data_IF_684326303844
#
_entry.id   IF_684326303844
#
_cell.length_a   1.000
_cell.length_b   1.000
_cell.length_c   1.000
_cell.angle_alpha   90.00
_cell.angle_beta   90.00
_cell.angle_gamma   90.00
#
_symmetry.space_group_name_H-M   'P 1'
#
loop_
_entity.id
_entity.type
_entity.pdbx_description
1 polymer ?
#
# COMPACT_ATOMS: atom_id res chain seq x y z
N UNK A 1 27.30 -5.11 -6.54
CA UNK A 1 25.98 -4.59 -6.13
C UNK A 1 24.63 -4.77 -5.88
N UNK A 2 24.55 -6.36 -6.81
CA UNK A 2 23.18 -6.60 -6.71
C UNK A 2 22.87 -7.46 -4.94
N UNK A 3 23.94 -7.67 -4.07
CA UNK A 3 23.67 -8.04 -2.78
C UNK A 3 23.40 -7.46 -2.12
N UNK A 4 24.25 -5.63 -2.00
CA UNK A 4 23.74 -4.47 -1.79
C UNK A 4 22.43 -4.26 -1.52
N UNK A 5 21.73 -4.17 -2.88
CA UNK A 5 20.61 -3.76 -3.66
C UNK A 5 19.35 -4.98 -2.57
N UNK A 6 19.56 -6.31 -2.49
CA UNK A 6 18.68 -7.05 -2.17
C UNK A 6 18.81 -7.23 -0.34
N UNK A 7 19.97 -7.01 -0.16
CA UNK A 7 20.15 -6.40 1.70
C UNK A 7 19.26 -5.30 2.18
N UNK A 8 19.20 -4.28 1.32
CA UNK A 8 18.57 -2.73 1.28
C UNK A 8 17.03 -3.03 1.01
N UNK A 9 16.67 -4.07 0.02
CA UNK A 9 14.99 -4.18 0.00
C UNK A 9 14.87 -5.19 1.16
N UNK A 10 15.34 -5.93 1.08
CA UNK A 10 14.88 -6.64 2.83
C UNK A 10 14.50 -6.04 3.84
N UNK A 11 15.75 -4.98 4.03
CA UNK A 11 15.60 -4.08 5.37
C UNK A 11 14.51 -3.33 5.29
N UNK A 12 14.61 -2.71 4.20
CA UNK A 12 13.27 -1.54 3.77
C UNK A 12 11.25 -2.50 4.24
N UNK A 13 11.65 -3.51 3.45
CA UNK A 13 10.80 -4.34 3.51
C UNK A 13 10.26 -5.30 5.21
N UNK A 14 10.95 -5.74 5.94
CA UNK A 14 10.65 -5.53 7.34
C UNK A 14 10.51 -4.84 7.92
N UNK A 15 11.31 -3.92 8.01
CA UNK A 15 10.64 -2.61 8.52
C UNK A 15 9.21 -2.03 8.21
N UNK A 16 9.16 -1.96 6.92
CA UNK A 16 7.87 -1.70 6.46
C UNK A 16 6.64 -2.57 7.21
N UNK A 17 7.14 -3.78 6.73
CA UNK A 17 5.78 -4.89 7.65
C UNK A 17 5.65 -4.63 9.11
N UNK A 18 6.51 -4.03 9.96
CA UNK A 18 6.67 -3.72 11.42
C UNK A 18 5.98 -2.62 11.24
N UNK A 19 6.01 -1.87 10.82
CA UNK A 19 5.27 -0.79 11.08
C UNK A 19 3.77 -0.80 10.18
N UNK A 20 3.61 -1.15 9.38
CA UNK A 20 1.87 -2.02 8.34
C UNK A 20 1.28 -2.40 9.80
N UNK A 21 1.98 -3.74 10.52
CA UNK A 21 1.12 -4.38 10.98
C UNK A 21 1.19 -3.83 12.87
N UNK A 22 1.56 -2.65 12.87
CA UNK A 22 1.71 -1.78 14.13
C UNK A 22 2.42 -2.31 15.13
N UNK A 23 3.55 -3.38 14.73
CA UNK A 23 4.82 -3.80 15.75
C UNK A 23 5.71 -2.88 16.07
N UNK A 24 6.05 -1.74 15.13
CA UNK A 24 6.38 -0.78 15.79
C UNK A 24 5.48 0.32 15.80
N UNK A 25 4.91 1.13 16.41
CA UNK A 25 4.07 1.64 16.92
C UNK A 25 4.43 3.15 16.87
N UNK A 26 3.39 4.35 16.58
CA UNK A 26 3.37 5.88 16.26
C UNK A 26 4.66 6.19 17.44
N UNK A 27 5.79 6.56 17.25
CA UNK A 27 6.39 7.55 17.77
C UNK A 27 7.17 6.79 18.37
N UNK A 28 7.47 5.43 18.55
CA UNK A 28 8.60 4.60 18.28
C UNK A 28 10.38 4.95 18.01
N UNK A 29 11.09 5.07 18.51
CA UNK A 29 12.23 5.21 17.93
C UNK A 29 12.92 4.32 17.19
N UNK A 30 13.30 4.51 15.94
CA UNK A 30 14.54 4.05 15.66
C UNK A 30 15.67 4.07 15.68
N UNK A 31 16.41 3.57 15.69
CA UNK A 31 17.98 3.17 15.81
C UNK A 31 18.96 2.91 15.06
N UNK A 32 19.69 3.32 14.04
CA UNK A 32 20.07 2.54 12.61
C UNK A 32 20.49 1.01 13.50
N UNK A 33 21.75 1.11 14.50
CA UNK A 33 22.51 -0.02 15.29
C UNK A 33 21.38 -0.88 16.04
N UNK A 34 20.51 -0.28 16.55
CA UNK A 34 19.41 -1.64 16.91
C UNK A 34 19.31 -2.35 15.68
N UNK A 35 18.21 -1.68 14.18
CA UNK A 35 17.94 -2.11 13.64
C UNK A 35 18.98 -3.30 12.78
N UNK A 36 20.25 -2.42 12.44
CA UNK A 36 21.26 -3.70 12.20
C UNK A 36 21.63 -4.19 12.70
N UNK A 37 22.05 -4.91 13.76
CA UNK A 37 21.78 -6.16 15.11
C UNK A 37 20.76 -6.87 15.03
N UNK A 38 19.58 -6.35 14.69
CA UNK A 38 18.22 -7.46 14.63
C UNK A 38 17.97 -7.57 13.52
N UNK A 39 18.26 -6.76 12.32
CA UNK A 39 18.22 -7.68 10.71
C UNK A 39 19.61 -7.79 10.18
N UNK A 40 20.51 -7.95 10.90
CA UNK A 40 21.69 -8.92 10.37
C UNK A 40 22.68 -8.31 8.64
N UNK A 41 22.19 -6.62 9.21
CA UNK A 41 23.18 -6.13 8.10
C UNK A 41 23.85 -4.83 8.48
N UNK A 42 24.44 -4.23 7.50
CA UNK A 42 25.14 -2.91 7.86
C UNK A 42 24.13 -1.70 8.47
N UNK A 43 24.94 -0.75 9.44
CA UNK A 43 24.06 0.32 9.58
C UNK A 43 23.56 1.53 8.59
N UNK A 44 24.45 1.36 7.51
CA UNK A 44 24.64 2.00 6.04
C UNK A 44 23.46 1.61 5.02
N UNK A 45 23.09 0.53 5.29
CA UNK A 45 21.99 -0.61 4.70
C UNK A 45 20.56 0.17 5.87
N UNK A 46 20.62 -0.08 6.69
CA UNK A 46 19.34 0.74 7.32
C UNK A 46 19.21 1.96 7.45
N UNK A 47 20.37 2.43 6.81
CA UNK A 47 20.17 4.47 6.88
C UNK A 47 19.44 4.56 5.48
N UNK A 48 19.76 4.01 4.68
CA UNK A 48 19.06 3.87 3.35
C UNK A 48 17.66 3.67 3.66
N UNK A 49 17.32 2.47 3.85
CA UNK A 49 15.70 1.91 4.50
C UNK A 49 15.27 2.88 4.55
N UNK A 50 15.71 3.81 5.94
CA UNK A 50 14.90 4.48 6.84
C UNK A 50 14.61 5.92 5.94
N UNK A 51 15.29 5.94 4.79
CA UNK A 51 15.73 7.27 4.14
C UNK A 51 14.29 6.78 3.13
N UNK A 52 13.89 5.52 2.64
CA UNK A 52 13.07 5.25 1.75
C UNK A 52 11.70 5.19 2.11
N UNK A 53 11.58 4.59 3.37
CA UNK A 53 10.83 4.90 4.97
C UNK A 53 10.27 6.45 5.28
N UNK A 54 11.17 7.09 5.02
CA UNK A 54 11.04 8.92 4.99
C UNK A 54 10.20 9.32 4.22
N UNK A 55 10.49 8.52 2.79
CA UNK A 55 9.81 9.08 1.50
C UNK A 55 8.56 8.45 1.35
N UNK A 56 7.91 7.19 2.00
CA UNK A 56 7.27 7.11 1.96
C UNK A 56 5.94 7.49 2.84
N UNK A 57 6.46 8.39 4.05
CA UNK A 57 5.53 8.77 5.11
C UNK A 57 5.77 8.33 6.38
N UNK A 58 6.24 7.12 6.21
CA UNK A 58 6.09 6.26 7.87
C UNK A 58 6.64 6.42 8.75
N UNK A 59 8.01 7.05 8.38
CA UNK A 59 8.88 7.01 9.49
C UNK A 59 9.45 8.67 9.51
N UNK A 60 9.82 9.42 10.34
CA UNK A 60 9.91 11.39 10.51
C UNK A 60 10.97 11.21 11.13
N UNK A 61 12.27 12.32 10.82
CA UNK A 61 13.57 12.35 11.43
C UNK A 61 12.98 13.61 12.12
N UNK A 62 13.18 13.50 13.75
CA UNK A 62 12.99 14.06 14.45
C UNK A 62 14.34 15.10 15.03
N UNK A 63 15.04 15.74 14.92
CA UNK A 63 16.26 16.24 15.37
C UNK A 63 16.99 15.56 16.42
N UNK A 64 16.97 15.68 17.46
CA UNK A 64 17.56 15.05 18.38
C UNK A 64 17.16 13.85 19.26
N UNK A 65 16.11 13.33 18.97
CA UNK A 65 15.48 12.51 18.41
C UNK A 65 15.20 10.99 17.90
N UNK A 66 16.19 11.33 16.60
CA UNK A 66 16.07 10.34 15.84
C UNK A 66 15.57 10.24 14.69
N UNK A 67 14.91 9.14 13.86
CA UNK A 67 14.33 8.42 13.46
C UNK A 67 12.77 7.90 13.99
N UNK A 68 12.04 8.17 13.76
CA UNK A 68 10.60 7.86 14.90
C UNK A 68 9.58 7.03 13.69
N UNK A 69 8.59 6.82 14.44
CA UNK A 69 7.29 6.10 13.20
C UNK A 69 6.21 7.31 13.40
N UNK A 70 6.01 7.47 11.95
CA UNK A 70 4.94 8.22 11.68
C UNK A 70 3.81 8.55 13.04
N UNK A 71 3.03 9.31 13.32
CA UNK A 71 1.33 9.23 13.90
C UNK A 71 0.65 9.24 12.59
N UNK A 72 -0.51 8.85 12.52
CA UNK A 72 -1.53 9.45 11.33
C UNK A 72 -3.21 9.80 12.09
N UNK A 73 -2.65 11.21 11.81
CA UNK A 73 -3.96 11.90 12.45
C UNK A 73 -5.31 11.31 11.65
N UNK A 74 -6.02 11.16 12.13
CA UNK A 74 -7.66 10.54 10.99
C UNK A 74 -7.98 11.27 10.07
N UNK A 75 -7.41 12.94 10.39
CA UNK A 75 -8.27 13.92 9.28
C UNK A 75 -7.64 13.94 7.91
N UNK A 76 -5.79 13.53 8.36
CA UNK A 76 -4.87 13.43 7.62
C UNK A 76 -5.16 12.43 6.46
N UNK A 77 -5.64 10.83 7.46
CA UNK A 77 -6.03 9.76 6.78
C UNK A 77 -6.93 10.09 5.64
N UNK A 78 -8.15 10.46 6.20
CA UNK A 78 -8.98 10.66 5.30
C UNK A 78 -8.95 11.52 3.96
N UNK A 79 -7.89 12.98 4.25
CA UNK A 79 -7.47 13.53 2.87
C UNK A 79 -6.28 12.76 2.18
N UNK A 80 -5.54 11.88 2.65
CA UNK A 80 -4.74 11.21 1.72
C UNK A 80 -5.32 9.62 1.21
N UNK A 81 -6.46 9.31 1.53
CA UNK A 81 -7.71 8.44 1.17
C UNK A 81 -8.36 9.20 0.08
N UNK A 82 -8.93 10.55 0.06
CA UNK A 82 -9.57 11.60 -1.16
C UNK A 82 -8.50 11.84 -2.14
N UNK A 83 -7.01 11.72 -1.76
CA UNK A 83 -6.18 11.90 -2.75
C UNK A 83 -5.67 10.93 -3.42
N UNK A 84 -5.95 9.75 -2.75
CA UNK A 84 -6.20 8.21 -3.61
C UNK A 84 -6.81 8.13 -4.76
N UNK A 85 -8.22 8.36 -4.50
CA UNK A 85 -9.17 8.07 -5.06
C UNK A 85 -8.98 8.86 -6.36
N UNK A 86 -9.08 10.54 -6.27
CA UNK A 86 -8.76 11.22 -7.33
C UNK A 86 -7.68 10.92 -8.37
N UNK A 87 -6.68 10.67 -8.00
CA UNK A 87 -5.18 10.16 -8.17
C UNK A 87 -5.19 8.90 -9.29
N UNK A 88 -5.89 7.51 -8.40
CA UNK A 88 -6.20 6.18 -9.60
C UNK A 88 -7.13 6.89 -10.52
N UNK A 89 -8.09 7.24 -10.36
CA UNK A 89 -9.45 7.50 -11.03
C UNK A 89 -9.32 8.63 -12.33
N UNK A 90 -8.25 9.40 -11.89
CA UNK A 90 -7.32 10.32 -13.35
C UNK A 90 -6.33 9.39 -14.14
N UNK A 91 -5.85 8.49 -13.45
CA UNK A 91 -4.99 7.42 -14.11
C UNK A 91 -5.76 6.14 -15.23
N UNK A 92 -6.88 5.92 -14.67
CA UNK A 92 -8.28 5.22 -15.33
C UNK A 92 -8.22 5.20 -16.53
N UNK A 93 -8.71 6.18 -17.33
CA UNK A 93 -8.79 6.06 -19.16
C UNK A 93 -7.56 6.25 -19.56
N UNK A 94 -6.59 6.51 -19.03
CA UNK A 94 -5.01 6.53 -19.71
C UNK A 94 -4.43 4.97 -19.33
N UNK A 95 -5.18 4.17 -18.44
CA UNK A 95 -4.63 2.99 -18.09
C UNK A 95 -6.03 2.06 -19.02
N UNK A 96 -6.84 2.40 -19.41
CA UNK A 96 -7.42 1.68 -20.38
C UNK A 96 -6.89 1.70 -21.84
N UNK A 97 -6.43 2.81 -21.92
CA UNK A 97 -6.39 2.80 -23.26
C UNK A 97 -4.87 2.47 -23.71
N UNK A 98 -4.00 2.04 -22.91
CA UNK A 98 -3.09 0.94 -22.73
C UNK A 98 -2.19 0.22 -22.47
N UNK A 99 -3.31 -0.54 -21.75
CA UNK A 99 -3.33 -1.84 -21.42
C UNK A 99 -3.01 -2.84 -22.61
N UNK A 100 -2.28 -3.69 -22.61
CA UNK A 100 -1.73 -4.96 -23.38
C UNK A 100 -2.42 -6.28 -23.13
N UNK A 101 -2.40 -7.18 -23.73
CA UNK A 101 -2.38 -8.34 -22.99
C UNK A 101 -1.91 -9.05 -22.12
N UNK A 102 -0.27 -8.79 -22.37
CA UNK A 102 0.60 -8.75 -21.31
C UNK A 102 0.41 -8.18 -19.89
N UNK A 103 0.20 -6.86 -19.97
CA UNK A 103 -0.62 -6.21 -18.71
C UNK A 103 -1.52 -7.02 -18.11
N UNK A 104 -2.39 -6.96 -19.03
CA UNK A 104 -3.94 -8.10 -18.17
C UNK A 104 -2.85 -9.73 -17.93
N UNK A 105 -2.42 -10.10 -18.58
CA UNK A 105 -2.18 -11.31 -17.98
C UNK A 105 -0.67 -11.57 -16.49
N UNK A 106 -0.48 -10.39 -16.25
CA UNK A 106 0.22 -10.14 -15.25
C UNK A 106 -0.82 -9.68 -13.94
N UNK A 107 -1.59 -8.91 -14.63
CA UNK A 107 -2.62 -8.15 -13.36
C UNK A 107 -3.29 -9.66 -12.90
N UNK A 108 -3.85 -10.27 -13.55
CA UNK A 108 -4.73 -11.68 -13.67
C UNK A 108 -3.86 -12.46 -12.82
N UNK A 109 -2.21 -12.62 -12.76
CA UNK A 109 -1.47 -13.24 -11.84
C UNK A 109 -1.43 -12.74 -10.81
N UNK A 110 -0.79 -11.69 -10.62
CA UNK A 110 -1.50 -10.80 -9.58
C UNK A 110 -2.83 -11.29 -8.67
N UNK A 111 -3.96 -11.26 -9.13
CA UNK A 111 -5.28 -11.45 -8.19
C UNK A 111 -4.78 -12.56 -8.11
N UNK A 112 -4.22 -13.96 -8.67
CA UNK A 112 -4.48 -14.94 -8.33
C UNK A 112 -3.37 -15.32 -7.09
N UNK A 113 -1.90 -14.30 -6.97
CA UNK A 113 -1.46 -14.00 -5.64
C UNK A 113 -2.37 -14.13 -4.54
N UNK A 114 -2.88 -12.84 -4.58
CA UNK A 114 -3.85 -12.00 -3.64
C UNK A 114 -4.82 -13.39 -3.15
N UNK A 115 -5.53 -13.99 -4.33
CA UNK A 115 -6.66 -14.99 -3.39
C UNK A 115 -5.68 -16.14 -2.86
N UNK A 116 -4.53 -16.60 -2.99
CA UNK A 116 -3.85 -17.24 -2.34
C UNK A 116 -3.34 -16.73 -1.24
N UNK A 117 -3.12 -15.87 -0.67
CA UNK A 117 -2.20 -14.70 -0.07
C UNK A 117 -3.87 -15.05 1.09
N UNK A 118 -4.85 -14.60 0.53
CA UNK A 118 -5.97 -14.24 1.46
C UNK A 118 -6.71 -16.08 2.00
N UNK A 119 -6.32 -16.92 1.23
CA UNK A 119 -6.94 -18.70 1.96
C UNK A 119 -6.29 -18.95 2.53
N UNK A 120 -4.50 -18.16 2.29
CA UNK A 120 -3.51 -18.70 3.38
C UNK A 120 -3.25 -18.16 5.09
N UNK A 121 -4.16 -16.79 5.02
CA UNK A 121 -4.82 -16.11 6.37
C UNK A 121 -3.24 -14.56 6.10
N UNK A 122 -2.40 -14.98 5.05
CA UNK A 122 -1.67 -14.15 4.90
C UNK A 122 -1.88 -12.21 4.61
N UNK A 123 -2.14 -11.54 5.66
CA UNK A 123 -3.01 -10.34 5.31
C UNK A 123 -1.74 -9.45 5.02
N UNK A 124 -0.42 -9.32 5.60
CA UNK A 124 0.40 -8.58 4.95
C UNK A 124 1.23 -8.74 3.65
N UNK A 125 0.62 -10.11 2.95
CA UNK A 125 1.22 -10.49 1.98
C UNK A 125 0.14 -10.42 0.70
N UNK A 126 -0.98 -10.28 1.34
CA UNK A 126 -2.24 -9.52 0.47
C UNK A 126 -2.68 -8.34 -0.09
N UNK A 127 -2.22 -7.45 1.24
CA UNK A 127 -1.55 -6.06 1.52
C UNK A 127 -0.37 -5.58 0.31
N UNK A 128 0.69 -6.29 0.56
CA UNK A 128 1.86 -5.96 -0.67
C UNK A 128 1.29 -6.24 -2.17
N UNK A 129 0.30 -6.96 -2.18
CA UNK A 129 -0.10 -7.30 -3.77
C UNK A 129 -0.91 -6.61 -4.02
N UNK A 130 -1.78 -5.81 -3.49
CA UNK A 130 -2.78 -4.84 -3.42
C UNK A 130 -1.99 -3.74 -4.04
N UNK A 131 -0.90 -3.02 -3.58
CA UNK A 131 0.06 -1.90 -3.59
C UNK A 131 0.79 -2.37 -5.08
N UNK A 132 1.46 -3.29 -5.28
CA UNK A 132 1.93 -4.02 -6.66
C UNK A 132 0.71 -3.68 -7.74
N UNK A 133 -0.20 -4.33 -7.33
CA UNK A 133 -1.35 -4.38 -8.37
C UNK A 133 -2.06 -3.01 -8.70
N UNK A 134 -2.29 -2.04 -7.58
CA UNK A 134 -2.70 -0.26 -8.00
C UNK A 134 -1.33 0.20 -8.99
N UNK A 135 -0.31 0.24 -8.54
CA UNK A 135 0.92 0.60 -8.83
C UNK A 135 0.89 -0.12 -10.81
N UNK A 136 1.07 -1.40 -10.67
CA UNK A 136 1.14 -1.94 -12.48
C UNK A 136 -0.29 -0.88 -13.00
N UNK A 137 -1.44 -1.23 -12.48
CA UNK A 137 -2.39 -0.27 -12.87
C UNK A 137 -1.80 0.96 -13.58
N UNK A 138 -1.54 1.95 -12.37
CA UNK A 138 -1.20 3.36 -12.44
C UNK A 138 -0.23 3.78 -13.74
N UNK A 139 0.93 2.71 -13.45
CA UNK A 139 2.28 3.10 -14.53
C UNK A 139 1.56 2.69 -16.06
N UNK A 140 0.75 2.03 -16.14
CA UNK A 140 0.23 2.17 -17.69
C UNK A 140 -0.36 3.84 -17.70
N UNK A 141 -0.60 4.38 -16.99
CA UNK A 141 -0.96 5.70 -17.52
C UNK A 141 0.05 6.53 -17.56
N UNK A 142 1.08 6.09 -17.38
CA UNK A 142 2.56 6.74 -17.45
C UNK A 142 2.56 8.58 -16.69
N UNK A 143 1.87 8.66 -15.42
CA UNK A 143 2.02 9.62 -14.73
C UNK A 143 3.04 9.64 -13.26
N UNK A 144 3.98 9.22 -14.08
CA UNK A 144 5.40 8.90 -13.24
C UNK A 144 5.77 9.53 -11.92
N UNK A 145 5.85 11.00 -12.49
CA UNK A 145 6.17 12.19 -11.02
C UNK A 145 4.78 11.98 -10.03
N UNK A 146 3.60 11.46 -9.84
CA UNK A 146 2.77 10.93 -9.21
C UNK A 146 2.84 9.62 -8.13
N UNK A 147 3.37 8.66 -8.77
CA UNK A 147 3.76 7.38 -8.46
C UNK A 147 4.30 7.23 -6.90
N UNK A 148 5.40 8.55 -6.35
CA UNK A 148 5.39 8.34 -5.32
C UNK A 148 4.38 9.07 -4.23
N UNK A 149 3.61 9.64 -4.85
CA UNK A 149 2.84 9.81 -3.93
C UNK A 149 1.72 9.40 -3.52
N UNK A 150 0.99 8.84 -5.01
CA UNK A 150 0.32 7.57 -4.62
C UNK A 150 0.67 6.14 -3.75
N UNK A 151 1.66 5.58 -3.86
CA UNK A 151 2.55 4.93 -2.61
C UNK A 151 2.49 5.53 -1.64
N UNK A 152 2.77 6.55 -1.44
CA UNK A 152 2.10 7.22 0.50
C UNK A 152 1.20 7.05 0.77
N UNK A 153 0.01 7.72 -0.06
CA UNK A 153 -1.49 7.46 -0.01
C UNK A 153 -2.20 5.90 0.38
N UNK A 154 -1.29 5.09 -0.59
CA UNK A 154 -1.95 3.52 -0.29
C UNK A 154 -1.04 3.03 0.91
N UNK A 155 0.10 4.00 1.10
CA UNK A 155 0.22 2.91 2.69
C UNK A 155 -0.15 3.27 3.91
N UNK A 156 -0.54 4.87 3.31
CA UNK A 156 -1.36 5.32 5.00
C UNK A 156 -2.92 5.26 4.77
N UNK A 157 -3.44 4.61 3.19
CA UNK A 157 -4.74 4.21 3.96
C UNK A 157 -4.55 2.39 4.50
N UNK A 158 -3.80 1.76 4.43
CA UNK A 158 -3.47 0.46 4.42
C UNK A 158 -3.04 0.42 6.22
N UNK A 159 -2.40 1.42 6.41
CA UNK A 159 -2.72 1.56 8.06
C UNK A 159 -3.80 1.45 8.59
N UNK A 160 -4.30 3.04 8.22
CA UNK A 160 -5.70 3.29 8.57
C UNK A 160 -6.68 2.12 8.74
N UNK A 161 -6.49 1.31 7.53
CA UNK A 161 -7.82 0.16 7.72
C UNK A 161 -7.45 -1.17 8.66
N UNK A 162 -5.73 -1.23 8.83
CA UNK A 162 -5.04 -2.20 9.63
C UNK A 162 -4.86 -1.66 11.42
N UNK A 163 -5.47 -0.47 11.57
CA UNK A 163 -5.51 -0.25 13.22
C UNK A 163 -6.58 0.24 13.53
N UNK A 164 -7.59 0.16 12.48
CA UNK A 164 -9.28 0.43 12.73
C UNK A 164 -10.08 -0.67 13.84
N UNK A 165 -9.85 -0.46 15.07
CA UNK A 165 -10.61 -1.25 16.08
C UNK A 165 -11.98 -1.66 15.19
N UNK A 166 -12.85 -1.66 14.41
CA UNK A 166 -13.76 -2.92 13.68
C UNK A 166 -13.85 -2.77 12.13
N UNK A 167 -12.16 -3.03 11.94
CA UNK A 167 -12.23 -3.59 10.19
C UNK A 167 -12.12 -5.45 10.64
N UNK A 168 -12.93 -5.69 9.72
CA UNK A 168 -13.46 -7.65 10.41
C UNK A 168 -13.86 -7.94 8.72
N UNK A 169 -13.58 -7.01 7.38
CA UNK A 169 -13.51 -7.84 6.14
C UNK A 169 -12.64 -9.11 6.17
N UNK A 170 -13.57 -10.08 5.51
CA UNK A 170 -12.95 -11.70 5.29
C UNK A 170 -11.44 -11.24 4.34
N UNK A 171 -10.62 -11.91 4.35
CA UNK A 171 -9.69 -11.66 3.66
C UNK A 171 -10.22 -11.97 1.81
N UNK A 172 -10.64 -13.09 1.89
CA UNK A 172 -11.54 -13.97 0.53
C UNK A 172 -11.79 -12.37 0.20
N UNK A 173 -13.10 -11.77 0.33
CA UNK A 173 -13.69 -10.65 0.10
C UNK A 173 -12.93 -9.44 -0.18
N UNK A 174 -11.57 -9.04 0.55
CA UNK A 174 -11.12 -8.17 0.38
C UNK A 174 -10.03 -8.55 -1.07
N UNK A 175 -9.77 -9.91 -0.96
CA UNK A 175 -9.17 -9.94 -2.60
C UNK A 175 -9.59 -10.14 -4.07
N UNK A 176 -11.20 -10.18 -3.71
CA UNK A 176 -12.15 -10.32 -4.29
C UNK A 176 -12.53 -8.98 -5.28
N UNK A 177 -12.24 -8.16 -4.55
CA UNK A 177 -13.11 -6.74 -4.82
C UNK A 177 -12.15 -6.02 -5.21
N UNK A 178 -10.99 -6.79 -6.69
CA UNK A 178 -9.94 -6.11 -7.20
C UNK A 178 -10.52 -6.72 -8.80
N UNK A 179 -11.48 -7.83 -8.53
CA UNK A 179 -12.34 -8.40 -9.84
C UNK A 179 -13.09 -7.26 -10.81
N UNK A 180 -14.06 -6.32 -10.50
CA UNK A 180 -14.71 -5.22 -10.87
C UNK A 180 -13.50 -4.68 -12.00
N UNK A 181 -12.15 -4.17 -10.96
CA UNK A 181 -11.16 -3.45 -11.69
C UNK A 181 -10.55 -3.96 -13.01
N UNK A 182 -10.31 -5.66 -12.79
CA UNK A 182 -9.64 -6.08 -13.98
C UNK A 182 -10.95 -6.40 -15.09
N UNK A 183 -12.09 -6.65 -14.87
CA UNK A 183 -12.89 -6.55 -15.53
C UNK A 183 -13.52 -5.22 -16.82
N UNK A 184 -13.46 -4.27 -16.18
CA UNK A 184 -12.98 -2.78 -16.68
C UNK A 184 -11.91 -2.65 -17.66
N UNK A 185 -10.73 -3.20 -16.97
CA UNK A 185 -9.60 -2.79 -17.79
C UNK A 185 -9.37 -3.35 -18.57
N UNK A 186 -9.94 -5.17 -18.60
CA UNK A 186 -10.19 -5.79 -19.84
C UNK A 186 -11.01 -5.77 -21.07
N UNK A 187 -11.96 -4.51 -20.46
CA UNK A 187 -12.90 -3.96 -21.60
C UNK A 187 -12.19 -2.90 -21.90
N UNK A 188 -10.79 -2.62 -21.95
CA UNK A 188 -10.36 -1.03 -22.43
C UNK A 188 -11.91 0.16 -21.86
N UNK A 189 -12.45 -0.28 -21.05
CA UNK A 189 -13.41 0.89 -20.70
C UNK A 189 -13.21 1.96 -19.30
N UNK A 190 -12.27 2.97 -19.60
CA UNK A 190 -11.73 3.49 -18.48
C UNK A 190 -12.97 4.81 -17.80
N UNK A 191 -13.84 4.51 -18.45
CA UNK A 191 -15.42 5.17 -17.48
C UNK A 191 -15.47 4.35 -16.28
N UNK A 192 -15.88 2.95 -16.84
CA UNK A 192 -15.94 1.69 -15.57
C UNK A 192 -14.65 1.69 -14.56
N UNK A 193 -13.36 1.49 -15.30
CA UNK A 193 -12.03 1.95 -14.74
C UNK A 193 -12.33 2.26 -13.73
N UNK A 194 -12.43 3.99 -13.72
CA UNK A 194 -12.40 5.07 -13.10
C UNK A 194 -13.24 4.80 -11.90
N UNK A 195 -14.76 4.20 -12.11
CA UNK A 195 -15.74 3.84 -10.98
C UNK A 195 -15.63 2.73 -10.04
N UNK A 196 -15.05 2.17 -10.21
CA UNK A 196 -14.27 0.48 -10.16
C UNK A 196 -13.42 1.42 -9.09
N UNK A 197 -12.15 1.78 -9.60
CA UNK A 197 -11.13 1.93 -8.55
C UNK A 197 -11.74 3.31 -6.96
N UNK A 198 -12.54 4.36 -7.68
CA UNK A 198 -13.25 4.78 -6.80
C UNK A 198 -13.89 4.04 -5.83
N UNK A 199 -14.77 3.35 -6.20
CA UNK A 199 -15.50 2.21 -5.09
C UNK A 199 -14.50 1.15 -4.75
N UNK A 200 -13.41 1.26 -5.06
CA UNK A 200 -12.87 0.26 -3.99
C UNK A 200 -11.94 1.15 -3.01
N UNK A 201 -11.63 2.38 -3.52
CA UNK A 201 -11.00 3.28 -2.36
C UNK A 201 -12.05 3.45 -1.61
N UNK A 202 -13.04 4.22 -1.59
CA UNK A 202 -14.04 4.50 -1.24
C UNK A 202 -14.69 3.33 0.07
N UNK A 203 -14.58 2.05 -0.32
CA UNK A 203 -15.22 0.76 0.63
C UNK A 203 -13.74 0.41 1.31
N UNK A 204 -12.83 1.02 0.92
CA UNK A 204 -11.53 0.17 1.97
C UNK A 204 -11.33 -0.15 3.71
N UNK A 205 -12.30 1.13 4.32
CA UNK A 205 -12.12 1.32 5.18
C UNK A 205 -13.41 0.38 5.83
N UNK A 206 -14.38 -0.52 5.82
CA UNK A 206 -16.30 -0.51 5.85
C UNK A 206 -15.88 -0.18 7.73
N UNK A 207 -16.88 0.76 7.74
CA UNK A 207 -17.32 1.42 8.63
C UNK A 207 -18.85 0.58 8.67
N UNK A 208 -18.61 -0.66 9.34
CA UNK A 208 -20.38 -1.64 9.41
C UNK A 208 -21.44 -0.30 10.15
N UNK A 209 -22.10 0.25 9.44
CA UNK A 209 -23.42 0.74 10.07
C UNK A 209 -23.71 0.45 11.71
N UNK A 210 -23.42 1.97 12.52
CA UNK A 210 -23.59 1.95 13.34
C UNK A 210 -24.66 0.80 14.30
N UNK A 211 -24.69 -0.19 14.76
CA UNK A 211 -26.28 -1.33 15.26
C UNK A 211 -27.02 -0.21 15.89
N UNK A 212 -28.11 0.35 15.72
CA UNK A 212 -28.48 1.42 16.45
C UNK A 212 -29.26 0.97 17.35
N UNK A 213 -28.61 1.10 18.70
CA UNK A 213 -28.66 0.85 20.21
C UNK A 213 -29.84 1.28 20.35
N UNK A 214 -30.66 -0.20 20.57
CA UNK A 214 -32.31 0.37 20.77
C UNK A 214 -32.19 -0.11 22.69
#
# INVERSE_FOLDING_TARGET
MAARQQALDAAYAAIKRRIILNELKPGDTLTELGLAKELDCSQGTVRESLLRLQADGLVVRSGHRGTMVTDLDPEVANELLELRRRIEARAARRAAERVTAADLAALVELQARMDAAAAAGDEYGLLALDIDFHLAIFRLARLDALEQILVRCILHTHRSKLWAPRHRRPLAQTSMRHRPILAALAAHDGAALARALEHHVDTIVDVAPAEQAS
#
